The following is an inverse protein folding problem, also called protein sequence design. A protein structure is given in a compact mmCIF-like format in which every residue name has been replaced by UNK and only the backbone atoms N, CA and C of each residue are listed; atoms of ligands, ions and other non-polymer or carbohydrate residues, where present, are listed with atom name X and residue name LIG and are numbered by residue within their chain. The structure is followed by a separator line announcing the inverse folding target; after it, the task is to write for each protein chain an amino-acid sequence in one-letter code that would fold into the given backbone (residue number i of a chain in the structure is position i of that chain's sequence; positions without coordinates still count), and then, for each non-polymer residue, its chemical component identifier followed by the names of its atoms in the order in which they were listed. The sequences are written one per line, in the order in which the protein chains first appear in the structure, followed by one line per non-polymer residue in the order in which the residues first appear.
data_IF_797836787408
#
_entry.id   IF_797836787408
#
_cell.length_a   1.000
_cell.length_b   1.000
_cell.length_c   1.000
_cell.angle_alpha   90.00
_cell.angle_beta   90.00
_cell.angle_gamma   90.00
#
_symmetry.space_group_name_H-M   'P 1'
#
loop_
_entity.id
_entity.type
_entity.pdbx_description
1 polymer ?
#
# COMPACT_ATOMS: atom_id res chain seq x y z
N UNK A 1 2.06 -9.05 9.55
CA UNK A 1 2.28 -7.66 9.53
C UNK A 1 2.43 -7.57 7.67
N UNK A 2 1.80 -6.49 7.13
CA UNK A 2 1.63 -6.70 5.77
C UNK A 2 2.57 -5.28 5.62
N UNK A 3 3.57 -5.10 5.23
CA UNK A 3 4.22 -4.41 4.57
C UNK A 3 3.97 -3.61 3.08
N UNK A 4 3.50 -2.66 2.35
CA UNK A 4 3.65 -2.06 1.38
C UNK A 4 4.10 -0.56 1.08
N UNK A 5 4.42 -0.52 0.08
CA UNK A 5 5.31 0.59 -0.06
C UNK A 5 4.38 1.75 -1.02
N UNK A 6 4.37 2.70 -0.29
CA UNK A 6 3.46 3.92 -1.24
C UNK A 6 4.43 4.91 -1.97
N UNK A 7 3.77 5.83 -2.36
CA UNK A 7 4.56 7.05 -3.14
C UNK A 7 4.48 8.07 -2.02
N UNK A 8 5.38 9.15 -2.17
CA UNK A 8 5.84 10.23 -1.44
C UNK A 8 5.41 10.84 0.15
N UNK A 9 5.38 11.09 0.78
CA UNK A 9 4.98 11.63 2.17
C UNK A 9 4.07 12.75 1.76
N UNK A 10 2.80 13.07 2.06
CA UNK A 10 2.25 14.33 1.75
C UNK A 10 0.69 14.15 0.69
N UNK A 11 1.25 12.90 -0.23
CA UNK A 11 -0.03 12.33 -0.73
C UNK A 11 -0.90 11.45 -0.09
N UNK A 12 -2.28 11.85 -0.73
CA UNK A 12 -3.09 10.81 0.26
C UNK A 12 -3.31 9.93 0.14
N UNK A 13 -3.08 9.03 1.34
CA UNK A 13 -2.99 7.72 0.58
C UNK A 13 -4.05 6.63 -0.01
N UNK A 14 -5.39 7.44 -0.21
CA UNK A 14 -6.27 6.95 -1.71
C UNK A 14 -5.74 7.15 -2.31
N UNK A 15 -4.74 7.96 -3.02
CA UNK A 15 -4.74 8.54 -4.13
C UNK A 15 -3.25 8.10 -4.51
N UNK A 16 -2.41 7.34 -3.51
CA UNK A 16 -1.02 6.80 -4.21
C UNK A 16 -1.39 5.52 -4.63
N UNK A 17 -0.55 5.31 -5.45
CA UNK A 17 0.11 4.10 -5.81
C UNK A 17 0.79 3.23 -4.42
N UNK A 18 0.31 1.62 -4.56
CA UNK A 18 1.39 1.08 -3.81
C UNK A 18 1.12 -0.34 -4.34
N UNK A 19 2.81 -0.64 -3.95
CA UNK A 19 2.77 -2.64 -3.89
C UNK A 19 2.94 -3.13 -2.43
N UNK A 20 2.50 -4.58 -3.18
CA UNK A 20 3.06 -5.88 -2.45
C UNK A 20 3.30 -6.67 -2.81
N UNK A 21 4.86 -7.53 -2.41
CA UNK A 21 5.29 -6.99 -1.48
C UNK A 21 6.23 -5.94 -1.56
N UNK A 22 6.83 -5.36 -1.02
CA UNK A 22 7.61 -4.08 -0.84
C UNK A 22 8.81 -4.11 -1.99
N UNK A 23 8.87 -3.59 -3.14
CA UNK A 23 9.61 -3.56 -3.87
C UNK A 23 10.65 -3.20 -3.64
N UNK A 24 11.26 -1.77 -2.84
CA UNK A 24 12.19 -1.41 -2.70
C UNK A 24 12.98 -1.18 -1.65
N UNK A 25 11.99 -1.69 -0.54
CA UNK A 25 12.99 -1.52 1.21
C UNK A 25 13.88 -3.16 1.43
N UNK A 26 14.91 -2.56 1.70
CA UNK A 26 15.57 -3.60 2.23
C UNK A 26 15.50 -4.21 3.51
N UNK A 27 15.75 -5.68 4.02
CA UNK A 27 15.27 -6.19 4.83
C UNK A 27 15.47 -5.94 6.00
N UNK A 28 16.26 -5.24 6.46
CA UNK A 28 16.94 -4.31 7.47
C UNK A 28 15.98 -3.53 8.14
N UNK A 29 15.13 -2.27 7.23
CA UNK A 29 14.42 -1.48 6.89
C UNK A 29 12.86 -2.44 7.63
N UNK A 30 12.56 -3.23 6.92
CA UNK A 30 11.66 -3.89 6.80
C UNK A 30 11.72 -4.06 8.24
N UNK A 31 12.47 -5.28 8.85
CA UNK A 31 12.70 -5.61 10.44
C UNK A 31 12.08 -4.69 11.31
N UNK A 32 12.99 -2.92 11.00
CA UNK A 32 12.83 -2.19 12.15
C UNK A 32 11.61 -1.48 11.74
N UNK A 33 10.92 -1.75 10.50
CA UNK A 33 9.74 -1.22 10.66
C UNK A 33 8.35 -2.38 11.36
N UNK A 34 8.65 -3.47 11.34
CA UNK A 34 7.89 -4.36 11.87
C UNK A 34 7.84 -4.35 13.45
N UNK A 35 9.14 -4.12 14.14
CA UNK A 35 9.13 -3.51 15.60
C UNK A 35 8.86 -2.60 15.99
N UNK A 36 8.80 -1.39 14.74
CA UNK A 36 8.16 -0.38 15.24
C UNK A 36 7.03 -0.32 15.69
N UNK A 37 6.05 -1.27 14.48
CA UNK A 37 4.42 -1.60 14.65
C UNK A 37 3.89 -2.49 15.74
N UNK A 38 5.18 -3.40 15.93
CA UNK A 38 5.22 -4.31 17.13
C UNK A 38 4.60 -3.83 18.37
N UNK A 39 5.64 -2.65 19.09
CA UNK A 39 5.45 -2.08 20.20
C UNK A 39 4.19 -1.25 20.13
N UNK A 40 3.96 -0.51 19.21
CA UNK A 40 2.88 0.42 19.19
C UNK A 40 1.49 -0.49 19.41
N UNK A 41 1.47 -1.56 19.00
CA UNK A 41 0.76 -2.58 18.62
C UNK A 41 0.02 -3.10 20.05
N UNK A 42 0.71 -3.31 21.15
CA UNK A 42 1.12 -3.82 22.23
C UNK A 42 1.05 -2.57 23.65
N UNK A 43 1.58 -1.29 23.00
CA UNK A 43 1.44 -0.23 23.87
C UNK A 43 -0.31 0.25 23.65
N UNK A 44 -0.88 0.23 22.62
CA UNK A 44 -1.71 0.70 22.49
C UNK A 44 -2.85 -0.15 22.45
N UNK A 45 -2.76 -1.39 23.10
CA UNK A 45 -3.52 -2.69 23.70
C UNK A 45 -4.50 -3.04 22.55
N UNK A 46 -3.83 -2.98 20.95
CA UNK A 46 -4.53 -2.79 19.91
C UNK A 46 -5.43 -4.44 19.55
N UNK A 47 -6.86 -4.73 19.81
CA UNK A 47 -7.21 -5.76 19.43
C UNK A 47 -7.98 -5.45 17.88
N UNK A 48 -7.40 -6.64 16.79
CA UNK A 48 -8.24 -6.66 15.26
C UNK A 48 -7.13 -5.78 14.97
N UNK A 49 -7.63 -4.50 13.69
CA UNK A 49 -6.72 -3.85 12.74
C UNK A 49 -6.04 -2.64 13.49
N UNK A 50 -4.66 -2.10 13.36
CA UNK A 50 -4.37 -1.14 13.46
C UNK A 50 -3.11 -0.67 11.88
N UNK A 51 -3.54 0.03 11.98
CA UNK A 51 -2.77 0.84 10.02
C UNK A 51 -1.54 1.62 10.47
N UNK A 52 -0.40 2.00 10.42
CA UNK A 52 0.60 2.62 10.66
C UNK A 52 1.15 3.17 8.98
N UNK A 53 1.30 4.68 9.63
CA UNK A 53 1.76 5.39 8.26
C UNK A 53 3.14 5.54 8.37
N UNK A 54 4.12 5.23 7.86
CA UNK A 54 6.13 5.48 7.78
C UNK A 54 6.38 5.59 6.94
N UNK A 55 7.36 7.15 7.31
CA UNK A 55 8.43 7.96 6.03
C UNK A 55 9.08 7.13 6.08
N UNK A 56 9.79 6.75 5.15
CA UNK A 56 11.67 6.58 5.10
C UNK A 56 12.34 7.83 4.54
N UNK A 57 13.11 8.62 4.88
CA UNK A 57 14.45 9.06 4.68
C UNK A 57 15.63 8.91 5.23
N UNK A 58 16.81 9.21 4.08
CA UNK A 58 18.21 8.71 4.64
C UNK A 58 18.28 7.41 5.77
N UNK A 59 17.61 6.40 5.00
CA UNK A 59 17.23 5.29 5.92
C UNK A 59 17.20 5.22 6.93
N UNK A 60 16.13 6.30 7.44
CA UNK A 60 15.71 6.61 8.64
C UNK A 60 14.00 6.29 8.96
N UNK A 61 13.66 5.76 9.37
CA UNK A 61 12.32 5.54 9.50
C UNK A 61 11.59 6.61 10.71
N UNK A 62 10.38 7.10 10.38
CA UNK A 62 9.59 8.48 10.82
C UNK A 62 8.20 7.91 10.92
N UNK A 63 7.74 7.81 11.86
CA UNK A 63 5.85 7.58 12.32
C UNK A 63 5.54 9.02 12.01
N UNK A 64 4.70 8.97 10.81
CA UNK A 64 3.38 9.89 10.41
C UNK A 64 2.31 9.74 11.64
N UNK A 65 1.95 8.85 11.39
CA UNK A 65 0.83 8.11 12.16
C UNK A 65 0.07 6.72 12.61
N UNK A 66 -0.56 6.66 13.74
CA UNK A 66 -0.99 5.77 14.30
C UNK A 66 -2.62 5.46 14.18
N UNK A 67 -3.52 4.33 13.44
CA UNK A 67 -4.38 4.37 13.14
C UNK A 67 -5.19 3.16 13.86
N UNK A 68 -5.27 2.77 15.01
CA UNK A 68 -5.80 1.19 15.83
C UNK A 68 -7.66 1.03 14.97
N UNK A 69 -7.55 0.91 13.87
CA UNK A 69 -8.98 0.67 13.18
C UNK A 69 -8.64 -0.49 11.62
N UNK A 70 -9.41 -0.28 10.76
CA UNK A 70 -9.48 -1.31 9.64
C UNK A 70 -8.91 0.67 8.93
N UNK A 71 -8.27 0.13 7.56
CA UNK A 71 -7.99 0.94 6.65
C UNK A 71 -8.84 0.46 5.16
N UNK A 72 -8.38 1.68 4.41
CA UNK A 72 -8.71 1.13 2.61
C UNK A 72 -8.36 0.21 2.16
N UNK A 73 -6.91 0.22 2.97
CA UNK A 73 -6.36 -0.64 2.75
C UNK A 73 -5.97 -2.24 2.60
N UNK A 74 -7.12 -2.66 3.50
CA UNK A 74 -7.31 -4.37 4.07
C UNK A 74 -7.99 -4.77 2.58
N UNK A 75 -8.90 -4.17 2.05
CA UNK A 75 -9.62 -5.12 0.79
C UNK A 75 -8.28 -5.52 -0.32
N UNK A 76 -7.48 -4.52 -0.61
CA UNK A 76 -6.39 -4.87 -1.41
C UNK A 76 -5.24 -5.93 -0.70
N UNK A 77 -5.18 -5.64 0.57
CA UNK A 77 -4.10 -6.55 1.36
C UNK A 77 -4.41 -7.87 1.30
N UNK A 78 -5.56 -8.18 1.55
CA UNK A 78 -6.76 -9.42 1.94
C UNK A 78 -6.35 -10.32 0.46
N UNK A 79 -6.73 -9.31 -0.82
CA UNK A 79 -6.76 -9.92 -2.04
C UNK A 79 -5.75 -10.73 -2.03
N UNK A 80 -4.77 -9.72 -1.53
CA UNK A 80 -2.93 -10.28 -2.09
C UNK A 80 -2.39 -11.41 -1.32
N UNK A 81 -3.06 -11.68 0.28
CA UNK A 81 -2.24 -12.50 0.43
C UNK A 81 -3.66 -14.06 0.91
N UNK A 82 -4.94 -13.77 0.07
CA UNK A 82 -5.38 -14.45 0.06
C UNK A 82 -6.04 -14.60 1.00
N UNK A 83 -5.90 -13.82 2.40
CA UNK A 83 -6.87 -13.73 3.69
C UNK A 83 -7.48 -12.84 3.80
N UNK A 84 -9.00 -13.32 4.47
CA UNK A 84 -9.98 -11.97 4.74
C UNK A 84 -9.44 -11.27 6.04
N UNK A 85 -8.59 -10.34 6.11
CA UNK A 85 -7.87 -10.15 7.22
C UNK A 85 -9.30 -9.56 8.28
N UNK A 86 -10.07 -8.50 7.39
CA UNK A 86 -11.18 -8.00 8.32
C UNK A 86 -11.74 -9.07 9.02
N UNK A 87 -12.46 -10.57 8.37
CA UNK A 87 -12.91 -11.80 9.45
C UNK A 87 -11.78 -11.65 10.42
N UNK A 88 -10.28 -12.34 10.33
CA UNK A 88 -10.00 -12.23 11.14
C UNK A 88 -9.76 -11.37 12.55
N UNK A 89 -10.02 -9.79 11.90
CA UNK A 89 -9.57 -9.05 13.43
C UNK A 89 -11.51 -8.96 14.02
N UNK A 90 -12.17 -9.50 13.35
CA UNK A 90 -13.68 -9.57 13.87
C UNK A 90 -13.47 -10.80 14.77
N UNK A 91 -12.62 -11.78 14.35
CA UNK A 91 -12.74 -12.51 15.56
C UNK A 91 -12.01 -12.37 16.48
N UNK A 92 -11.02 -11.60 16.64
CA UNK A 92 -9.66 -10.97 17.32
C UNK A 92 -10.66 -10.39 18.38
N UNK A 93 -11.61 -9.67 17.87
CA UNK A 93 -12.52 -8.42 18.53
C UNK A 93 -13.12 -9.35 19.70
N UNK A 94 -13.96 -10.52 19.22
CA UNK A 94 -14.64 -11.08 20.24
C UNK A 94 -14.15 -12.22 21.21
N UNK A 95 -12.39 -12.39 21.15
CA UNK A 95 -11.77 -13.18 21.77
C UNK A 95 -10.88 -14.11 21.30
N UNK A 96 -10.74 -14.73 19.98
CA UNK A 96 -10.55 -15.93 19.17
C UNK A 96 -9.06 -15.13 19.21
N UNK A 97 -8.17 -16.12 19.39
CA UNK A 97 -6.20 -15.61 19.02
C UNK A 97 -6.07 -15.76 17.26
N UNK A 98 -4.79 -14.98 17.14
CA UNK A 98 -4.67 -15.47 16.03
C UNK A 98 -4.20 -17.26 15.60
N UNK A 99 -3.69 -17.59 17.25
CA UNK A 99 -3.27 -19.27 16.72
C UNK A 99 -4.61 -20.34 16.72
N UNK A 100 -5.57 -19.59 17.02
CA UNK A 100 -7.05 -20.61 17.10
C UNK A 100 -7.49 -20.38 15.55
N UNK A 101 -6.83 -19.27 14.83
CA UNK A 101 -7.52 -18.98 13.24
C UNK A 101 -5.98 -19.63 12.59
N UNK A 102 -5.55 -20.48 13.24
CA UNK A 102 -4.40 -21.00 12.32
C UNK A 102 -3.44 -19.88 11.48
N UNK A 103 -3.62 -18.67 12.12
CA UNK A 103 -2.76 -17.74 11.61
C UNK A 103 -1.09 -17.64 12.55
N UNK A 104 -0.23 -18.21 12.27
CA UNK A 104 1.01 -18.24 13.41
C UNK A 104 2.22 -17.60 12.62
N UNK A 105 2.03 -16.79 11.64
CA UNK A 105 2.90 -16.31 10.93
C UNK A 105 2.39 -15.49 9.63
N UNK A 106 3.23 -14.51 9.21
CA UNK A 106 3.08 -13.34 8.32
C UNK A 106 3.29 -14.82 6.92
N UNK A 107 1.85 -13.88 6.09
CA UNK A 107 2.00 -14.84 4.73
C UNK A 107 2.65 -13.42 4.07
N UNK A 108 3.38 -13.96 3.00
CA UNK A 108 4.37 -12.99 1.69
C UNK A 108 3.48 -13.10 0.46
N UNK A 109 3.22 -12.74 -0.33
CA UNK A 109 2.47 -13.82 -2.05
C UNK A 109 3.86 -14.07 -2.58
N UNK A 110 3.85 -14.73 -3.33
CA UNK A 110 4.90 -15.46 -4.38
C UNK A 110 4.72 -14.29 -5.42
N UNK A 111 3.82 -13.16 -5.82
CA UNK A 111 3.54 -12.41 -6.56
C UNK A 111 3.44 -11.13 -6.16
N UNK A 112 3.66 -10.21 -7.03
CA UNK A 112 3.63 -8.30 -6.82
C UNK A 112 2.40 -8.54 -7.57
N UNK A 113 2.06 -7.69 -6.38
CA UNK A 113 0.40 -7.30 -6.72
C UNK A 113 0.42 -5.27 -6.59
N UNK A 114 0.10 -4.84 -7.09
CA UNK A 114 -0.01 -2.97 -7.49
C UNK A 114 -1.72 -2.88 -7.36
N UNK A 115 -1.39 -1.86 -6.41
CA UNK A 115 -2.52 -1.17 -6.44
C UNK A 115 -2.92 0.37 -6.99
N UNK A 116 -3.36 0.79 -7.98
CA UNK A 116 -3.71 2.29 -8.91
C UNK A 116 -4.53 2.74 -8.29
N UNK A 117 -4.78 3.94 -7.92
CA UNK A 117 -5.79 5.07 -8.07
C UNK A 117 -6.45 5.04 -9.17
N UNK A 118 -7.35 5.45 -9.70
CA UNK A 118 -8.69 6.10 -10.34
C UNK A 118 -8.84 7.38 -10.02
N UNK A 119 -8.52 8.17 -10.94
CA UNK A 119 -8.74 9.77 -11.12
C UNK A 119 -9.81 9.90 -12.42
N UNK A 120 -10.68 10.82 -11.46
CA UNK A 120 -11.74 11.41 -12.62
C UNK A 120 -11.68 12.70 -12.68
N UNK A 121 -10.20 12.57 -13.45
CA UNK A 121 -9.76 14.18 -14.01
C UNK A 121 -10.39 14.24 -16.08
N UNK A 122 -10.36 13.59 -16.43
CA UNK A 122 -10.79 13.59 -17.93
C UNK A 122 -12.26 13.38 -18.01
N UNK A 123 -12.95 13.40 -16.60
CA UNK A 123 -14.57 13.91 -16.43
C UNK A 123 -14.50 15.04 -16.30
N UNK A 124 -13.57 16.12 -15.38
CA UNK A 124 -13.85 17.34 -14.88
C UNK A 124 -12.66 18.47 -15.19
N UNK A 125 -12.78 18.92 -16.61
CA UNK A 125 -12.01 19.94 -17.48
C UNK A 125 -11.52 21.23 -16.26
N UNK A 126 -10.49 21.08 -16.05
CA UNK A 126 -10.07 22.58 -15.23
C UNK A 126 -9.32 22.30 -14.12
N UNK A 127 -9.91 21.01 -13.62
CA UNK A 127 -9.27 20.47 -12.38
C UNK A 127 -7.58 20.37 -12.68
N UNK A 128 -7.20 20.85 -11.22
CA UNK A 128 -5.58 20.89 -11.21
C UNK A 128 -5.03 19.26 -10.38
N UNK A 129 -4.73 18.24 -11.03
CA UNK A 129 -4.60 16.92 -11.28
C UNK A 129 -3.09 16.77 -10.53
N UNK A 130 -2.05 17.70 -9.90
CA UNK A 130 -1.43 17.60 -8.45
C UNK A 130 -1.98 17.26 -7.43
N UNK A 131 -1.49 16.07 -6.90
CA UNK A 131 -1.64 15.02 -5.54
C UNK A 131 -1.82 15.84 -5.02
N UNK A 132 -1.77 15.99 -3.12
CA UNK A 132 -1.43 16.48 -2.23
C UNK A 132 -2.23 15.66 -1.47
N UNK A 133 -2.54 16.42 0.05
CA UNK A 133 -3.19 15.52 1.21
C UNK A 133 -4.94 15.38 1.15
N UNK A 134 -5.54 16.18 0.09
CA UNK A 134 -6.97 15.77 0.06
C UNK A 134 -6.89 14.79 -1.08
N UNK A 135 -7.87 13.81 -0.84
CA UNK A 135 -8.42 12.58 -1.95
C UNK A 135 -8.92 13.16 -2.84
N UNK A 136 -8.62 13.18 -4.33
CA UNK A 136 -8.79 13.37 -5.90
C UNK A 136 -9.51 11.92 -6.31
N UNK A 137 -8.98 10.82 -5.66
CA UNK A 137 -9.43 9.60 -6.12
C UNK A 137 -10.78 9.29 -5.95
N UNK A 138 -11.42 8.17 -7.06
CA UNK A 138 -12.75 8.01 -6.85
C UNK A 138 -12.99 6.57 -7.01
N UNK A 139 -11.42 5.93 -7.08
CA UNK A 139 -11.30 4.39 -6.99
C UNK A 139 -10.53 3.84 -7.18
N UNK A 140 -10.58 2.70 -6.77
CA UNK A 140 -9.10 1.58 -6.90
C UNK A 140 -9.27 0.76 -7.33
N UNK A 141 -7.82 0.30 -8.29
CA UNK A 141 -7.53 -1.46 -9.29
C UNK A 141 -6.13 -1.50 -8.93
N UNK A 142 -6.53 -3.20 -9.05
CA UNK A 142 -5.03 -3.94 -8.64
C UNK A 142 -4.78 -4.53 -10.06
N UNK A 143 -3.57 -4.80 -10.36
CA UNK A 143 -2.71 -5.24 -10.94
C UNK A 143 -2.03 -6.57 -10.16
N UNK A 144 -1.78 -7.82 -10.59
CA UNK A 144 -1.05 -9.20 -10.16
C UNK A 144 -0.51 -9.25 -11.60
N UNK A 145 1.40 -9.46 -11.36
CA UNK A 145 1.93 -10.33 -11.74
C UNK A 145 3.34 -11.00 -11.14
N UNK A 146 3.91 -11.66 -11.58
CA UNK A 146 5.26 -12.47 -11.10
C UNK A 146 6.32 -11.08 -10.89
N UNK A 147 6.24 -10.30 -12.17
CA UNK A 147 7.31 -9.35 -11.55
C UNK A 147 6.92 -7.83 -11.28
N UNK A 148 7.35 -7.11 -10.44
CA UNK A 148 6.75 -5.82 -10.62
C UNK A 148 6.27 -4.67 -11.71
N UNK A 149 7.30 -4.67 -12.71
CA UNK A 149 6.65 -3.83 -13.79
C UNK A 149 5.51 -4.88 -14.80
N UNK A 150 5.22 -6.02 -14.34
CA UNK A 150 3.81 -6.43 -14.67
C UNK A 150 2.92 -6.54 -14.17
N UNK A 151 2.64 -6.28 -12.75
CA UNK A 151 2.02 -5.90 -11.71
C UNK A 151 1.27 -4.54 -11.79
N UNK A 152 2.69 -3.62 -12.38
CA UNK A 152 1.92 -1.90 -11.91
C UNK A 152 1.73 -1.88 -13.65
N UNK A 153 2.68 -2.09 -14.81
CA UNK A 153 1.55 -1.91 -16.25
C UNK A 153 -0.29 -2.46 -15.80
N UNK A 154 -0.43 -3.37 -15.16
CA UNK A 154 -1.55 -4.19 -15.11
C UNK A 154 -2.50 -3.54 -14.63
N UNK A 155 -1.82 -2.59 -13.32
CA UNK A 155 -2.73 -1.68 -12.35
C UNK A 155 -2.80 -0.56 -13.27
N UNK A 156 -2.01 0.11 -14.11
CA UNK A 156 -2.38 1.15 -15.07
C UNK A 156 -3.47 1.46 -16.05
N UNK A 157 -3.31 -0.22 -16.66
CA UNK A 157 -4.07 -0.51 -17.81
C UNK A 157 -5.55 -0.43 -17.35
N UNK A 158 -5.94 -1.17 -16.07
CA UNK A 158 -6.70 -1.12 -15.51
C UNK A 158 -8.00 0.59 -14.75
N UNK A 159 -6.81 1.22 -14.69
CA UNK A 159 -6.85 2.55 -14.20
C UNK A 159 -7.39 3.44 -15.54
N UNK A 160 -7.09 2.70 -16.42
CA UNK A 160 -7.57 3.67 -17.51
C UNK A 160 -6.47 4.53 -18.41
N UNK A 161 -5.22 4.36 -17.99
CA UNK A 161 -3.84 4.89 -18.12
C UNK A 161 -2.79 4.46 -18.96
N UNK A 162 -3.27 4.38 -20.36
CA UNK A 162 -3.03 4.03 -21.23
C UNK A 162 -1.34 4.55 -21.95
N UNK A 163 -0.54 2.79 -21.14
CA UNK A 163 1.10 3.26 -21.33
C UNK A 163 1.51 3.44 -22.87
N UNK A 164 1.74 4.17 -23.62
CA UNK A 164 2.28 4.30 -24.93
C UNK A 164 3.07 3.44 -25.64
N UNK A 165 3.14 2.58 -26.23
CA UNK A 165 3.78 1.54 -26.93
C UNK A 165 4.87 2.49 -28.10
N UNK A 166 4.73 2.95 -28.49
CA UNK A 166 5.10 3.90 -29.35
C UNK A 166 5.00 5.64 -29.75
N UNK A 167 6.32 6.14 -30.19
CA UNK A 167 6.67 7.22 -30.02
C UNK A 167 7.85 7.82 -29.68
N UNK A 168 7.36 9.18 -29.38
CA UNK A 168 8.96 10.02 -28.86
C UNK A 168 8.52 10.29 -27.38
N UNK A 169 9.05 9.92 -26.36
CA UNK A 169 9.05 10.11 -25.09
C UNK A 169 10.07 11.45 -24.73
N UNK A 170 9.58 12.25 -24.05
CA UNK A 170 10.38 13.30 -23.25
C UNK A 170 10.19 13.34 -21.64
N UNK A 171 11.63 12.63 -20.85
CA UNK A 171 11.68 12.83 -19.43
C UNK A 171 12.75 13.42 -19.15
N UNK A 172 12.11 14.15 -17.83
CA UNK A 172 12.49 15.63 -17.72
C UNK A 172 12.75 14.87 -15.85
N UNK A 173 13.37 14.25 -15.20
CA UNK A 173 13.41 13.61 -13.90
C UNK A 173 14.70 14.03 -13.03
N UNK A 174 15.03 13.91 -11.74
CA UNK A 174 15.80 14.10 -11.24
C UNK A 174 17.06 13.17 -11.70
N UNK A 175 18.29 13.89 -11.36
CA UNK A 175 19.67 12.88 -11.77
C UNK A 175 19.35 11.60 -11.38
N UNK A 176 18.71 11.59 -9.83
CA UNK A 176 19.09 10.01 -8.51
C UNK A 176 17.75 8.83 -9.52
N UNK A 177 17.15 9.86 -10.16
CA UNK A 177 15.64 8.84 -10.57
C UNK A 177 15.81 8.05 -11.82
N UNK A 178 17.28 8.50 -12.75
CA UNK A 178 18.05 8.35 -13.89
C UNK A 178 18.25 6.55 -13.91
#
# INVERSE_FOLDING_TARGET
DVYKRQEQAGIHSGDSACSLPPYSLSAPVQTEMKEICKKMAIELNVRGLMNVQLALQDDRIYVIEVNPRASRTIPFVSKCIGVSLAKVAARCMVGQTLKDQNIVSEIIPEHYSVKEAVFPFNKFPGIDPILGPEMKSTGEVMGVGETFGEAYGKAELGANDEIPDKGKVFISVLDMDK
#
